data_IF_720096368860
#
_entry.id   IF_720096368860
#
_cell.length_a   1.000
_cell.length_b   1.000
_cell.length_c   1.000
_cell.angle_alpha   90.00
_cell.angle_beta   90.00
_cell.angle_gamma   90.00
#
_symmetry.space_group_name_H-M   'P 1'
#
loop_
_entity.id
_entity.type
_entity.pdbx_description
1 polymer ?
#
# COMPACT_ATOMS: atom_id res chain seq x y z
N UNK A 1 12.77 10.51 23.58
CA UNK A 1 10.83 10.12 23.79
C UNK A 1 10.75 8.23 24.12
N UNK A 2 10.52 8.40 25.37
CA UNK A 2 9.86 7.45 25.95
C UNK A 2 9.12 6.29 24.67
N UNK A 3 9.56 4.83 24.65
CA UNK A 3 8.26 4.26 23.26
C UNK A 3 7.39 4.01 24.17
N UNK A 4 6.36 3.99 23.58
CA UNK A 4 4.95 3.78 24.15
C UNK A 4 4.54 2.16 24.60
N UNK A 5 4.95 1.64 24.03
CA UNK A 5 4.98 0.45 24.12
C UNK A 5 5.73 -0.49 24.57
N UNK A 6 6.15 -1.70 25.49
CA UNK A 6 7.06 -2.36 25.83
C UNK A 6 7.06 -3.10 24.37
N UNK A 7 6.76 -3.92 23.47
CA UNK A 7 7.15 -4.68 22.53
C UNK A 7 7.60 -3.22 21.14
N UNK A 8 7.68 -2.41 21.04
CA UNK A 8 8.29 -1.20 20.08
C UNK A 8 9.71 -2.03 19.42
N UNK A 9 9.52 -2.92 18.64
CA UNK A 9 10.76 -2.95 17.46
C UNK A 9 10.46 -1.83 16.83
N UNK A 10 11.72 -1.61 16.38
CA UNK A 10 12.24 -0.80 15.34
C UNK A 10 12.29 -2.00 14.18
N UNK A 11 12.05 -1.85 13.49
CA UNK A 11 11.49 -3.53 12.33
C UNK A 11 13.42 -3.20 11.63
N UNK A 12 13.69 -4.32 12.05
CA UNK A 12 14.64 -4.67 11.28
C UNK A 12 14.69 -5.01 9.85
N UNK A 13 16.14 -4.21 9.20
CA UNK A 13 16.06 -3.97 7.47
C UNK A 13 14.64 -4.29 6.99
N UNK A 14 14.33 -2.96 6.28
CA UNK A 14 13.41 -3.13 5.87
C UNK A 14 14.26 -3.98 4.26
N UNK A 15 13.34 -5.11 3.37
CA UNK A 15 13.86 -6.24 2.71
C UNK A 15 14.13 -4.91 1.40
N UNK A 16 15.41 -5.41 1.31
CA UNK A 16 15.81 -4.11 -0.16
C UNK A 16 15.07 -3.91 -1.27
N UNK A 17 14.42 -2.57 -1.36
CA UNK A 17 14.34 -2.53 -2.56
C UNK A 17 15.01 -2.21 -3.96
N UNK A 18 14.64 -1.96 -5.07
CA UNK A 18 15.38 -2.42 -6.00
C UNK A 18 17.18 -1.46 -6.30
N UNK A 19 17.83 -1.80 -6.20
CA UNK A 19 19.42 -1.17 -6.15
C UNK A 19 19.62 0.01 -7.00
N UNK A 20 20.09 0.90 -6.65
CA UNK A 20 20.86 2.43 -7.25
C UNK A 20 20.79 2.53 -9.29
N UNK A 21 19.22 3.00 -9.54
CA UNK A 21 19.85 3.53 -10.85
C UNK A 21 18.16 3.75 -11.57
N UNK A 22 17.66 3.00 -10.95
CA UNK A 22 15.91 2.79 -11.24
C UNK A 22 15.21 3.30 -9.62
N UNK A 23 13.85 4.22 -10.06
CA UNK A 23 13.19 4.77 -9.46
C UNK A 23 11.99 3.54 -9.05
N UNK A 24 12.00 3.41 -7.85
CA UNK A 24 11.32 2.13 -7.17
C UNK A 24 9.48 2.39 -7.71
N UNK A 25 8.76 1.32 -8.01
CA UNK A 25 7.51 1.39 -7.84
C UNK A 25 6.47 1.61 -7.07
N UNK A 26 5.48 1.94 -7.14
CA UNK A 26 4.13 1.65 -6.27
C UNK A 26 3.15 1.80 -6.60
N UNK A 27 2.47 0.91 -6.48
CA UNK A 27 0.78 0.42 -6.38
C UNK A 27 -0.25 1.16 -5.33
N UNK A 28 -0.41 2.57 -5.40
CA UNK A 28 -1.34 3.01 -4.73
C UNK A 28 -2.82 2.46 -4.70
N UNK A 29 -3.43 1.35 -3.88
CA UNK A 29 -4.37 0.64 -3.71
C UNK A 29 -5.33 1.02 -2.92
N UNK A 30 -6.38 1.46 -3.40
CA UNK A 30 -7.92 1.71 -2.87
C UNK A 30 -8.51 0.63 -3.09
N UNK A 31 -8.86 -0.16 -1.71
CA UNK A 31 -9.00 -1.47 -1.92
C UNK A 31 -10.63 -1.65 -2.34
N UNK A 32 -11.57 -0.73 -2.99
CA UNK A 32 -12.87 -0.96 -3.40
C UNK A 32 -12.97 -0.19 -4.95
N UNK A 33 -13.71 0.19 -5.40
CA UNK A 33 -14.50 0.75 -6.12
C UNK A 33 -14.41 1.86 -7.04
N UNK A 34 -13.28 2.02 -8.09
CA UNK A 34 -13.06 3.50 -8.59
C UNK A 34 -13.55 4.58 -8.58
N UNK A 35 -15.34 4.67 -7.91
CA UNK A 35 -16.37 5.47 -8.15
C UNK A 35 -16.08 5.99 -6.38
N UNK A 36 -15.96 5.11 -5.32
CA UNK A 36 -15.76 5.36 -4.63
C UNK A 36 -14.59 5.86 -4.21
N UNK A 37 -13.19 5.31 -4.62
CA UNK A 37 -12.01 6.10 -4.59
C UNK A 37 -12.06 7.20 -5.17
N UNK A 38 -12.48 7.49 -6.30
CA UNK A 38 -12.84 9.27 -6.56
C UNK A 38 -13.32 10.04 -5.58
N UNK A 39 -14.46 9.98 -4.89
CA UNK A 39 -15.48 10.31 -3.94
C UNK A 39 -14.65 10.74 -2.83
N UNK A 40 -12.98 9.97 -2.49
CA UNK A 40 -12.13 9.87 -1.11
C UNK A 40 -11.05 10.80 -1.44
N UNK A 41 -11.01 12.03 -0.72
CA UNK A 41 -10.56 13.23 -0.51
C UNK A 41 -9.03 13.22 -0.46
N UNK A 42 -8.96 11.95 0.64
CA UNK A 42 -7.77 11.17 1.72
C UNK A 42 -7.10 10.70 0.58
N UNK A 43 -7.86 9.87 -0.49
CA UNK A 43 -6.81 9.48 -1.80
C UNK A 43 -6.38 9.88 -2.40
N UNK A 44 -7.10 11.27 -2.87
CA UNK A 44 -6.49 11.71 -4.08
C UNK A 44 -5.65 12.80 -3.25
N UNK A 45 -5.51 13.35 -2.49
CA UNK A 45 -4.10 14.08 -1.37
C UNK A 45 -2.83 13.17 -1.77
N UNK A 46 -3.04 11.89 -0.68
CA UNK A 46 -2.09 10.96 -1.02
C UNK A 46 -1.24 11.27 -2.32
N UNK A 47 -2.37 10.60 -2.95
CA UNK A 47 -1.80 10.46 -4.93
C UNK A 47 -1.15 11.83 -5.47
N UNK A 48 -1.75 12.94 -4.89
CA UNK A 48 -1.42 13.81 -5.21
C UNK A 48 0.24 14.63 -4.98
N UNK A 49 0.10 13.98 -3.69
CA UNK A 49 1.46 14.05 -2.91
C UNK A 49 2.34 12.99 -3.37
N UNK A 50 2.00 11.78 -4.01
CA UNK A 50 2.75 11.10 -4.46
C UNK A 50 3.21 11.73 -5.93
N UNK A 51 2.75 11.80 -6.75
CA UNK A 51 3.07 12.08 -8.04
C UNK A 51 4.11 13.73 -7.98
N UNK A 52 4.25 14.66 -7.11
CA UNK A 52 4.74 15.71 -6.61
C UNK A 52 5.95 15.55 -6.53
N UNK A 53 5.74 14.84 -5.52
CA UNK A 53 7.12 14.97 -4.48
C UNK A 53 7.87 13.49 -4.31
N UNK A 54 6.86 12.17 -4.46
CA UNK A 54 7.46 10.85 -4.35
C UNK A 54 8.73 10.21 -4.74
N UNK A 55 9.89 9.56 -4.50
CA UNK A 55 10.89 8.98 -5.38
C UNK A 55 10.83 8.12 -6.19
N UNK A 56 9.43 7.28 -5.58
CA UNK A 56 8.52 6.45 -6.24
C UNK A 56 7.86 6.78 -7.76
N UNK A 57 7.72 5.77 -8.13
CA UNK A 57 6.72 6.15 -9.39
C UNK A 57 5.16 5.12 -9.05
N UNK A 58 4.54 6.41 -8.85
CA UNK A 58 2.52 5.86 -8.04
C UNK A 58 2.13 5.33 -9.35
N UNK A 59 1.30 4.24 -9.40
CA UNK A 59 0.13 3.47 -9.84
C UNK A 59 -1.54 3.82 -8.75
N UNK A 60 -2.06 4.11 -9.00
CA UNK A 60 -2.98 4.40 -8.78
C UNK A 60 -4.30 3.07 -9.11
N UNK A 61 -4.54 2.27 -7.92
CA UNK A 61 -5.27 1.01 -8.93
C UNK A 61 -6.60 1.43 -7.44
N UNK A 62 -7.56 0.11 -8.54
CA UNK A 62 -8.95 0.02 -7.22
C UNK A 62 -9.08 -1.29 -7.38
N UNK A 63 -10.47 -1.50 -7.02
CA UNK A 63 -10.40 -3.23 -6.75
C UNK A 63 -12.23 -3.64 -6.98
N UNK A 64 -12.57 -4.52 -7.46
CA UNK A 64 -13.69 -4.98 -7.31
C UNK A 64 -14.11 -5.54 -6.00
N UNK A 65 -15.34 -6.43 -6.18
CA UNK A 65 -15.73 -6.90 -4.83
C UNK A 65 -14.76 -8.46 -4.62
N UNK A 66 -14.19 -8.98 -5.87
CA UNK A 66 -13.96 -10.25 -6.04
C UNK A 66 -12.24 -9.88 -6.07
N UNK A 67 -11.62 -8.90 -5.93
CA UNK A 67 -10.04 -8.92 -5.26
C UNK A 67 -9.58 -8.39 -6.99
N UNK A 68 -10.37 -8.04 -8.02
CA UNK A 68 -9.68 -7.94 -9.37
C UNK A 68 -9.29 -6.49 -9.50
N UNK A 69 -8.13 -6.35 -9.80
CA UNK A 69 -7.71 -4.70 -9.78
C UNK A 69 -7.71 -4.19 -10.58
N UNK A 70 -7.61 -2.97 -11.02
CA UNK A 70 -7.51 -2.56 -12.11
C UNK A 70 -7.42 -1.04 -12.10
N UNK A 71 -7.12 0.02 -12.91
CA UNK A 71 -6.98 1.36 -12.95
C UNK A 71 -8.07 2.38 -13.40
N UNK A 72 -8.91 1.70 -13.98
CA UNK A 72 -10.33 2.76 -14.55
C UNK A 72 -11.25 1.62 -14.91
N UNK A 73 -13.13 1.74 -14.55
CA UNK A 73 -13.95 0.27 -15.04
C UNK A 73 -13.85 0.48 -16.33
N UNK A 74 -13.78 1.14 -17.32
CA UNK A 74 -13.64 1.01 -18.73
C UNK A 74 -12.28 0.00 -18.90
N UNK A 75 -11.33 -0.30 -18.20
CA UNK A 75 -10.55 -1.69 -18.87
C UNK A 75 -11.20 -2.70 -18.74
N UNK A 76 -12.05 -3.26 -17.73
CA UNK A 76 -12.89 -4.72 -17.37
C UNK A 76 -13.46 -5.15 -18.36
N UNK A 77 -13.11 -4.88 -19.34
CA UNK A 77 -13.82 -5.50 -20.94
C UNK A 77 -13.23 -6.95 -20.98
N UNK A 78 -14.18 -7.20 -21.96
CA UNK A 78 -13.61 -9.60 -22.53
C UNK A 78 -11.60 -9.29 -22.47
N UNK A 79 -10.80 -9.90 -21.92
CA UNK A 79 -9.62 -10.03 -22.11
C UNK A 79 -9.07 -9.18 -21.33
N UNK A 80 -9.45 -8.09 -20.01
CA UNK A 80 -8.51 -7.26 -19.49
C UNK A 80 -7.08 -8.37 -18.35
N UNK A 81 -6.36 -8.09 -18.19
CA UNK A 81 -5.32 -8.87 -18.00
C UNK A 81 -5.23 -7.45 -16.30
N UNK A 82 -5.64 -7.69 -15.34
CA UNK A 82 -4.75 -6.82 -14.19
C UNK A 82 -3.42 -6.76 -14.24
N UNK A 83 -2.93 -5.68 -13.36
CA UNK A 83 -1.63 -5.58 -13.39
C UNK A 83 -1.17 -6.39 -12.45
N UNK A 84 0.09 -6.99 -12.80
CA UNK A 84 1.00 -7.70 -12.17
C UNK A 84 1.53 -7.15 -10.87
N UNK A 85 0.75 -7.40 -9.34
CA UNK A 85 1.16 -7.00 -8.09
C UNK A 85 2.52 -7.21 -7.87
N UNK A 86 3.19 -8.17 -8.23
CA UNK A 86 3.95 -8.74 -7.95
C UNK A 86 5.56 -8.22 -8.50
N UNK A 87 5.31 -7.69 -9.39
CA UNK A 87 6.46 -6.35 -10.19
C UNK A 87 6.71 -5.61 -9.59
N UNK A 88 6.03 -4.99 -8.40
CA UNK A 88 5.41 -3.55 -7.86
C UNK A 88 6.78 -3.55 -6.99
N UNK A 89 7.62 -2.50 -6.36
CA UNK A 89 8.59 -2.57 -5.33
C UNK A 89 7.79 -2.54 -4.14
N UNK A 90 6.45 -1.16 -3.91
CA UNK A 90 5.69 -1.28 -2.70
C UNK A 90 4.20 -1.55 -2.94
N UNK A 91 3.55 -1.75 -2.44
CA UNK A 91 1.99 -2.20 -2.36
C UNK A 91 1.45 -1.15 -1.28
N UNK A 92 0.80 -0.05 -1.08
CA UNK A 92 0.63 0.72 -0.61
C UNK A 92 -1.31 0.92 -0.57
N UNK A 93 -1.48 0.08 0.28
CA UNK A 93 -2.98 -0.07 0.47
C UNK A 93 -3.71 1.33 1.53
N UNK A 94 -4.62 2.13 0.76
CA UNK A 94 -4.79 3.22 1.44
C UNK A 94 -7.07 3.16 1.97
N UNK A 95 -6.69 2.62 3.37
CA UNK A 95 -7.83 1.95 4.32
C UNK A 95 -8.40 3.22 4.92
N UNK A 96 -9.80 3.87 4.34
CA UNK A 96 -10.62 4.51 5.09
C UNK A 96 -11.66 3.72 6.07
N UNK A 97 -11.49 2.86 5.59
CA UNK A 97 -12.54 1.57 7.05
C UNK A 97 -12.25 0.67 6.56
N UNK A 98 -12.52 -0.29 7.91
CA UNK A 98 -11.84 -1.96 8.40
C UNK A 98 -12.52 -2.60 7.27
N UNK A 99 -13.53 -2.22 6.72
CA UNK A 99 -13.72 -3.40 5.48
C UNK A 99 -13.01 -3.59 4.67
N UNK A 100 -12.09 -2.66 4.12
CA UNK A 100 -10.75 -2.52 3.37
C UNK A 100 -10.09 -4.03 3.77
N UNK A 101 -9.63 -4.05 5.14
CA UNK A 101 -9.08 -5.18 5.29
C UNK A 101 -9.07 -6.63 5.00
N UNK A 102 -10.40 -7.00 4.44
CA UNK A 102 -11.04 -7.87 3.70
C UNK A 102 -10.34 -7.93 2.50
N UNK A 103 -10.60 -6.73 1.17
CA UNK A 103 -10.56 -6.37 0.14
C UNK A 103 -8.26 -6.60 -0.08
N UNK A 104 -8.04 -6.12 1.35
CA UNK A 104 -6.62 -6.36 1.02
C UNK A 104 -6.55 -7.77 0.84
N UNK A 105 -6.97 -8.52 1.76
CA UNK A 105 -6.88 -10.10 1.56
C UNK A 105 -6.92 -10.61 0.51
N UNK A 106 -8.16 -10.19 -0.22
CA UNK A 106 -8.58 -10.90 -1.40
C UNK A 106 -7.25 -10.55 -2.80
N UNK A 107 -6.81 -9.55 -2.47
CA UNK A 107 -5.99 -8.52 -3.35
C UNK A 107 -4.73 -9.11 -3.31
N UNK A 108 -4.52 -9.80 -2.11
CA UNK A 108 -2.93 -10.16 -2.03
C UNK A 108 -3.30 -12.12 -2.32
N UNK A 109 -4.68 -12.57 -2.25
CA UNK A 109 -4.65 -13.84 -2.48
C UNK A 109 -5.42 -13.88 -3.40
N UNK A 110 -5.40 -12.96 -4.45
CA UNK A 110 -5.95 -13.02 -5.84
C UNK A 110 -4.60 -13.12 -7.19
N UNK A 111 -3.61 -12.22 -6.78
CA UNK A 111 -1.96 -12.35 -7.19
C UNK A 111 -1.44 -13.04 -6.66
N UNK A 112 -1.63 -14.18 -5.70
CA UNK A 112 -0.89 -15.22 -5.38
C UNK A 112 0.48 -14.50 -4.22
N UNK A 113 -0.18 -13.34 -3.65
CA UNK A 113 1.31 -13.02 -2.94
C UNK A 113 0.75 -13.35 -1.36
N UNK A 114 1.77 -14.25 -0.72
CA UNK A 114 1.52 -14.48 0.40
C UNK A 114 0.97 -13.32 1.37
N UNK A 115 0.34 -13.86 2.12
CA UNK A 115 -1.00 -13.10 3.13
C UNK A 115 -0.17 -12.86 4.04
N UNK A 116 0.00 -13.64 5.07
CA UNK A 116 1.59 -13.38 6.53
C UNK A 116 2.94 -12.34 5.41
N UNK A 117 2.75 -11.31 6.56
CA UNK A 117 4.09 -10.84 5.81
C UNK A 117 5.68 -11.70 6.36
N UNK A 118 5.52 -12.48 7.36
CA UNK A 118 6.79 -13.49 7.80
C UNK A 118 6.66 -14.77 6.56
N UNK A 119 5.65 -14.83 5.64
CA UNK A 119 5.72 -15.66 4.40
C UNK A 119 6.63 -15.61 3.02
N UNK A 120 6.17 -13.56 3.18
CA UNK A 120 7.10 -12.78 1.85
C UNK A 120 8.35 -12.77 2.67
N UNK A 121 9.25 -13.03 1.44
CA UNK A 121 10.60 -13.25 1.45
C UNK A 121 11.28 -12.41 0.86
N UNK A 122 10.35 -11.69 -0.22
CA UNK A 122 10.97 -10.51 -0.81
C UNK A 122 9.59 -9.10 -1.42
N UNK A 123 10.31 -8.19 -1.60
CA UNK A 123 8.97 -7.56 -2.67
C UNK A 123 7.79 -8.31 -3.14
N UNK A 124 6.92 -7.61 -3.49
CA UNK A 124 6.41 -5.90 -2.84
C UNK A 124 6.18 -5.95 -1.30
N UNK A 125 6.89 -4.90 -0.69
CA UNK A 125 6.56 -4.41 0.66
C UNK A 125 4.70 -3.93 0.66
N UNK A 126 4.12 -4.45 1.60
CA UNK A 126 2.88 -4.42 1.89
C UNK A 126 2.32 -3.12 3.04
N UNK A 127 2.18 -1.76 2.36
CA UNK A 127 1.88 -0.99 3.62
C UNK A 127 1.03 -0.66 3.62
N UNK A 128 0.26 -0.11 4.75
CA UNK A 128 -1.13 0.24 4.60
C UNK A 128 -1.15 1.33 5.45
N UNK A 129 -1.90 2.02 5.30
CA UNK A 129 -2.58 3.48 5.93
C UNK A 129 -3.97 4.25 5.86
N UNK A 130 -4.30 5.10 6.04
CA UNK A 130 -5.44 5.56 6.16
C UNK A 130 -6.52 5.67 7.56
N UNK A 131 -7.43 5.96 7.82
CA UNK A 131 -8.08 6.39 8.64
C UNK A 131 -8.20 5.12 10.02
N UNK A 132 -8.84 4.06 9.20
CA UNK A 132 -8.85 2.52 9.65
C UNK A 132 -7.65 2.31 10.59
N UNK A 133 -6.33 2.38 10.16
CA UNK A 133 -5.02 2.02 10.37
C UNK A 133 -4.46 2.86 11.46
N UNK A 134 -4.78 4.09 10.85
CA UNK A 134 -4.52 4.80 11.92
C UNK A 134 -5.22 4.91 13.50
N UNK A 135 -6.37 4.65 14.07
CA UNK A 135 -6.83 3.87 14.82
C UNK A 135 -6.53 3.05 15.45
N UNK A 136 -6.67 1.71 14.39
CA UNK A 136 -6.28 0.54 15.03
C UNK A 136 -5.53 -0.21 14.31
N UNK A 137 -3.97 -0.48 13.73
CA UNK A 137 -2.92 -1.13 12.84
C UNK A 137 -3.16 -3.07 13.38
N UNK A 138 -3.71 -2.83 14.51
CA UNK A 138 -3.55 -4.49 15.30
C UNK A 138 -4.01 -5.68 14.77
N UNK A 139 -5.43 -5.59 13.49
CA UNK A 139 -5.84 -6.68 12.82
C UNK A 139 -5.29 -6.55 11.58
N UNK A 140 -4.35 -5.84 11.13
CA UNK A 140 -3.24 -5.85 10.38
C UNK A 140 -2.13 -6.26 10.10
N UNK A 141 -1.33 -6.21 11.63
CA UNK A 141 -0.26 -6.43 12.06
C UNK A 141 0.31 -7.82 11.54
N UNK A 142 -0.31 -9.06 11.25
CA UNK A 142 0.50 -10.08 11.01
C UNK A 142 0.65 -10.36 9.43
N UNK A 143 -0.12 -9.18 8.52
CA UNK A 143 -0.47 -9.10 7.02
C UNK A 143 0.12 -8.23 6.32
N UNK A 144 0.59 -7.13 6.94
CA UNK A 144 1.58 -5.83 6.56
C UNK A 144 3.00 -5.61 7.30
N UNK A 145 4.08 -5.55 6.06
CA UNK A 145 5.09 -4.88 6.32
C UNK A 145 5.35 -4.17 7.39
N UNK A 146 4.49 -2.92 7.04
CA UNK A 146 4.62 -1.35 7.86
C UNK A 146 3.53 -0.59 7.79
N UNK A 147 2.93 -0.39 8.80
CA UNK A 147 1.63 0.49 8.94
C UNK A 147 2.30 2.35 8.99
N UNK A 148 1.39 2.85 8.17
CA UNK A 148 1.43 4.81 8.06
C UNK A 148 0.22 4.81 9.05
N UNK A 149 0.71 6.01 10.04
CA UNK A 149 0.17 6.09 11.34
C UNK A 149 0.02 7.60 11.04
N UNK A 150 -1.56 8.24 11.06
CA UNK A 150 -1.56 9.53 10.93
C UNK A 150 -1.94 10.40 9.46
N UNK A 151 -1.74 11.48 9.34
CA UNK A 151 -2.03 12.45 8.23
C UNK A 151 -1.09 12.45 7.15
N UNK A 152 -1.41 12.26 5.92
CA UNK A 152 -0.51 12.53 4.61
C UNK A 152 0.20 13.40 4.64
N UNK A 153 -0.68 14.39 4.88
CA UNK A 153 0.38 16.70 5.29
C UNK A 153 1.43 16.39 5.89
N UNK A 154 1.53 15.61 7.06
CA UNK A 154 2.33 15.67 7.78
C UNK A 154 3.06 15.07 8.16
N UNK A 155 4.07 14.05 7.40
CA UNK A 155 4.85 13.20 7.32
C UNK A 155 5.01 11.83 5.93
N UNK A 156 4.62 12.21 5.43
CA UNK A 156 4.12 11.00 4.50
C UNK A 156 5.04 10.86 3.17
N UNK A 157 5.80 12.30 2.79
CA UNK A 157 6.72 12.44 2.14
C UNK A 157 8.30 11.81 2.68
N UNK A 158 8.37 12.27 3.84
CA UNK A 158 9.62 11.69 4.95
C UNK A 158 9.62 10.04 4.82
N UNK A 159 8.74 9.80 5.14
CA UNK A 159 8.19 8.30 5.57
C UNK A 159 9.14 7.58 3.88
N UNK A 160 7.64 8.14 2.65
CA UNK A 160 8.52 7.59 1.33
C UNK A 160 9.87 7.48 1.17
N UNK A 161 10.64 8.89 1.43
CA UNK A 161 12.13 9.07 1.20
C UNK A 161 13.02 8.07 2.22
N UNK A 162 12.23 7.73 3.20
CA UNK A 162 12.96 6.81 4.34
C UNK A 162 13.13 5.59 2.99
N UNK A 163 11.78 4.69 3.15
CA UNK A 163 11.94 4.14 2.04
C UNK A 163 12.63 3.82 1.61
N UNK A 164 12.69 5.00 0.14
CA UNK A 164 13.36 4.59 -0.95
C UNK A 164 14.86 4.66 -0.30
N UNK A 165 15.72 4.88 0.90
CA UNK A 165 16.77 5.12 0.93
C UNK A 165 17.41 3.81 1.48
N UNK A 166 16.35 3.06 2.65
CA UNK A 166 16.58 1.92 2.82
C UNK A 166 16.40 0.96 1.53
N UNK A 167 16.99 1.02 0.06
CA UNK A 167 16.61 0.70 -0.80
C UNK A 167 18.23 0.32 -1.89
#
# INVERSE_FOLDING_TARGET
MLPLFPDERFIPSLKELPAKGKRPTVALIYPHSYYLGMSYLGLQAVYGLMLERSAFIPHLLFCDDEGVVYRHPGELRAGYRPPDLRRFDLLAFSLPYELGYINLLRVLTSQGIPVLASERSRLPLVVAGGYSVTMNPEPLAEMIDLAYLGEAEGGFESFLSALAEEA
#
